data_IF_112509377075
#
_entry.id   IF_112509377075
#
_cell.length_a   1.000
_cell.length_b   1.000
_cell.length_c   1.000
_cell.angle_alpha   90.00
_cell.angle_beta   90.00
_cell.angle_gamma   90.00
#
_symmetry.space_group_name_H-M   'P 1'
#
loop_
_entity.id
_entity.type
_entity.pdbx_description
1 polymer ?
#
# COMPACT_ATOMS: atom_id res chain seq x y z
N UNK A 1 -23.59 -7.07 6.90
CA UNK A 1 -21.28 -6.84 7.21
C UNK A 1 -21.81 -6.18 8.90
N UNK A 2 -21.26 -5.87 9.32
CA UNK A 2 -21.29 -5.78 10.59
C UNK A 2 -20.41 -4.38 10.20
N UNK A 3 -20.41 -3.79 11.53
CA UNK A 3 -20.05 -2.01 11.34
C UNK A 3 -18.13 -2.23 11.48
N UNK A 4 -18.03 -3.21 12.51
CA UNK A 4 -16.66 -3.38 13.05
C UNK A 4 -16.22 -4.24 11.46
N UNK A 5 -16.41 -5.04 10.87
CA UNK A 5 -16.04 -5.80 9.79
C UNK A 5 -15.63 -4.54 8.48
N UNK A 6 -16.75 -3.86 8.37
CA UNK A 6 -16.74 -2.97 7.02
C UNK A 6 -15.55 -2.06 7.45
N UNK A 7 -15.33 -1.84 8.93
CA UNK A 7 -13.96 -1.03 9.32
C UNK A 7 -12.87 -1.20 9.14
N UNK A 8 -12.91 -2.86 9.12
CA UNK A 8 -11.42 -3.80 9.14
C UNK A 8 -10.91 -3.68 8.12
N UNK A 9 -12.04 -4.04 7.08
CA UNK A 9 -11.68 -4.43 5.28
C UNK A 9 -11.36 -2.95 5.13
N UNK A 10 -11.70 -1.69 5.17
CA UNK A 10 -11.91 -0.29 4.69
C UNK A 10 -9.88 -0.13 5.47
N UNK A 11 -9.52 -0.48 6.61
CA UNK A 11 -8.33 -0.58 7.31
C UNK A 11 -7.02 -1.30 6.31
N UNK A 12 -7.83 -2.39 5.77
CA UNK A 12 -6.96 -3.43 5.53
C UNK A 12 -6.63 -2.75 3.86
N UNK A 13 -7.17 -2.21 3.68
CA UNK A 13 -7.65 -1.64 1.90
C UNK A 13 -6.44 -0.75 1.67
N UNK A 14 -6.42 0.22 2.54
CA UNK A 14 -5.87 1.45 2.81
C UNK A 14 -4.32 1.36 3.16
N UNK A 15 -3.88 0.06 3.39
CA UNK A 15 -3.31 -0.31 4.54
C UNK A 15 -1.87 -0.85 3.15
N UNK A 16 -2.89 -1.76 2.17
CA UNK A 16 -2.44 -1.87 1.33
C UNK A 16 -1.85 -1.25 -0.30
N UNK A 17 -2.90 -0.15 -0.19
CA UNK A 17 -2.59 1.04 -1.30
C UNK A 17 -1.30 1.24 -0.74
N UNK A 18 -1.48 2.05 0.36
CA UNK A 18 0.34 2.58 1.24
C UNK A 18 1.49 1.50 1.00
N UNK A 19 0.87 0.24 0.88
CA UNK A 19 2.29 -0.02 0.48
C UNK A 19 2.29 -0.34 -1.35
N UNK A 20 1.84 -0.55 -1.82
CA UNK A 20 1.61 -0.22 -3.41
C UNK A 20 2.38 1.06 -3.71
N UNK A 21 1.72 2.23 -3.11
CA UNK A 21 2.18 3.30 -3.64
C UNK A 21 3.91 3.61 -3.25
N UNK A 22 4.33 2.64 -2.19
CA UNK A 22 5.59 2.88 -1.58
C UNK A 22 6.64 1.87 -2.72
N UNK A 23 6.11 0.62 -2.99
CA UNK A 23 6.28 -0.06 -3.88
C UNK A 23 6.78 0.63 -5.46
N UNK A 24 5.71 1.65 -5.86
CA UNK A 24 5.74 2.15 -6.81
C UNK A 24 6.99 3.50 -6.71
N UNK A 25 7.47 3.85 -5.93
CA UNK A 25 7.97 4.41 -5.83
C UNK A 25 9.58 4.54 -5.36
N UNK A 26 9.59 3.64 -5.14
CA UNK A 26 11.26 2.73 -4.75
C UNK A 26 10.84 2.39 -6.61
N UNK A 27 10.68 1.86 -6.84
CA UNK A 27 10.23 1.63 -8.93
C UNK A 27 10.98 2.71 -9.84
N UNK A 28 10.39 3.55 -9.41
CA UNK A 28 10.55 4.77 -9.85
C UNK A 28 11.67 5.38 -9.42
N UNK A 29 12.28 5.19 -8.48
CA UNK A 29 13.63 5.88 -8.27
C UNK A 29 14.61 4.78 -8.37
N UNK A 30 14.31 3.73 -9.17
CA UNK A 30 15.60 2.92 -8.99
C UNK A 30 16.81 2.67 -7.56
N UNK A 31 16.11 2.08 -6.48
CA UNK A 31 16.67 2.10 -5.79
C UNK A 31 17.92 1.57 -6.13
N UNK A 32 18.57 0.71 -6.94
CA UNK A 32 20.17 0.09 -7.08
C UNK A 32 20.01 0.84 -8.16
N UNK A 33 19.47 1.77 -9.05
CA UNK A 33 20.14 1.94 -10.01
C UNK A 33 21.04 2.87 -9.83
N UNK A 34 21.56 1.99 -9.98
CA UNK A 34 22.92 2.23 -9.95
C UNK A 34 23.47 2.47 -10.72
N UNK A 35 23.48 2.19 -10.93
CA UNK A 35 23.69 2.14 -11.86
C UNK A 35 23.66 2.00 -11.99
#
# INVERSE_FOLDING_TARGET
>A
MNKKKKNIITAIVLVLFMIFLFALTFYNIGIYNRE
#
